data_IF_532001783061
#
_entry.id   IF_532001783061
#
_cell.length_a   1.000
_cell.length_b   1.000
_cell.length_c   1.000
_cell.angle_alpha   90.00
_cell.angle_beta   90.00
_cell.angle_gamma   90.00
#
_symmetry.space_group_name_H-M   'P 1'
#
loop_
_entity.id
_entity.type
_entity.pdbx_description
1 polymer ?
#
# COMPACT_ATOMS: atom_id res chain seq x y z
N UNK A 1 -0.32 3.30 -21.49
CA UNK A 1 -0.30 2.59 -20.57
C UNK A 1 1.20 2.50 -20.29
N UNK A 2 1.36 3.90 -18.95
CA UNK A 2 2.81 3.44 -19.11
C UNK A 2 2.99 4.29 -17.15
N UNK A 3 1.96 4.43 -17.23
CA UNK A 3 2.46 5.19 -15.71
C UNK A 3 2.27 4.85 -14.51
N UNK A 4 2.32 3.46 -14.38
CA UNK A 4 2.47 2.73 -13.21
C UNK A 4 4.41 1.71 -13.13
N UNK A 5 5.21 2.55 -13.07
CA UNK A 5 6.75 1.89 -12.66
C UNK A 5 7.22 1.72 -11.38
N UNK A 6 7.39 0.00 -11.01
CA UNK A 6 7.75 -0.21 -10.32
C UNK A 6 9.70 0.31 -9.92
N UNK A 7 10.14 0.75 -8.78
CA UNK A 7 11.18 1.45 -9.02
C UNK A 7 12.17 0.28 -9.14
N UNK A 8 13.75 -0.05 -10.01
CA UNK A 8 14.04 -0.65 -10.47
C UNK A 8 15.17 -1.26 -9.40
N UNK A 9 15.12 -2.23 -9.18
CA UNK A 9 15.99 -3.20 -8.32
C UNK A 9 14.96 -3.44 -6.67
N UNK A 10 13.69 -3.88 -6.58
CA UNK A 10 12.63 -4.30 -5.74
C UNK A 10 12.84 -5.71 -5.83
N UNK A 11 14.00 -6.70 -5.02
CA UNK A 11 13.89 -7.74 -4.45
C UNK A 11 13.01 -8.93 -4.62
N UNK A 12 12.38 -9.84 -4.68
CA UNK A 12 11.78 -10.71 -4.97
C UNK A 12 10.90 -10.86 -3.26
N UNK A 13 12.20 -11.03 -2.32
CA UNK A 13 11.77 -10.67 -0.91
C UNK A 13 12.72 -9.26 -0.42
N UNK A 14 11.83 -8.34 0.09
CA UNK A 14 12.25 -7.18 0.39
C UNK A 14 12.59 -7.27 2.17
N UNK A 15 13.42 -6.07 2.50
CA UNK A 15 13.27 -6.36 4.04
C UNK A 15 12.35 -5.22 3.95
N UNK A 16 11.08 -5.55 4.92
CA UNK A 16 10.10 -4.28 5.17
C UNK A 16 10.52 -3.66 6.41
N UNK A 17 9.37 -2.57 6.65
CA UNK A 17 9.94 -2.13 7.96
C UNK A 17 7.73 -1.22 8.34
N UNK A 18 7.56 -2.10 9.24
CA UNK A 18 5.97 -1.70 9.80
C UNK A 18 6.25 -0.85 10.11
N UNK A 19 4.93 0.62 9.79
CA UNK A 19 4.96 1.24 10.38
C UNK A 19 3.40 1.77 10.95
N UNK A 20 2.10 0.74 10.47
CA UNK A 20 1.28 0.70 10.87
C UNK A 20 0.73 -0.45 10.87
N UNK A 21 0.48 -1.22 12.33
CA UNK A 21 0.11 -2.55 12.34
C UNK A 21 -1.49 -2.71 11.67
N UNK A 22 -1.71 -3.93 11.25
CA UNK A 22 -3.04 -4.61 11.31
C UNK A 22 -3.94 -4.26 12.41
N UNK A 23 -4.94 -3.46 11.93
CA UNK A 23 -6.06 -3.08 13.41
C UNK A 23 -5.61 -1.71 13.50
N UNK A 24 -4.50 -1.24 13.63
CA UNK A 24 -4.85 0.52 13.98
C UNK A 24 -5.69 1.25 13.21
N UNK A 25 -5.85 2.42 14.06
CA UNK A 25 -6.82 3.38 13.39
C UNK A 25 -5.70 4.41 13.22
N UNK A 26 -4.77 4.69 13.65
CA UNK A 26 -3.38 5.52 13.60
C UNK A 26 -2.73 5.92 13.04
N UNK A 27 -2.40 6.76 11.26
CA UNK A 27 -1.43 6.70 10.64
C UNK A 27 -0.61 7.44 11.40
N UNK A 28 0.82 7.52 11.13
CA UNK A 28 1.52 8.37 11.65
C UNK A 28 2.48 8.61 10.24
N UNK A 29 3.19 9.81 10.08
CA UNK A 29 4.32 10.42 9.82
C UNK A 29 5.64 9.21 10.46
N UNK A 30 6.43 9.69 9.84
CA UNK A 30 8.26 9.09 9.51
C UNK A 30 8.25 9.86 11.01
N UNK A 31 8.19 11.10 11.39
CA UNK A 31 8.67 11.84 12.40
C UNK A 31 8.14 11.22 13.87
N UNK A 32 6.55 10.20 13.55
CA UNK A 32 6.13 9.67 14.60
C UNK A 32 4.73 10.64 14.93
N UNK A 33 4.37 12.25 14.51
CA UNK A 33 3.35 12.81 14.96
C UNK A 33 2.25 11.53 14.09
N UNK A 34 1.25 11.86 14.62
CA UNK A 34 -0.47 11.69 14.11
C UNK A 34 -0.66 12.03 12.51
N UNK A 35 -0.40 11.52 11.76
CA UNK A 35 -0.71 11.59 10.21
C UNK A 35 -2.67 12.16 10.04
N UNK A 36 -3.27 11.00 10.70
CA UNK A 36 -4.62 10.65 10.28
C UNK A 36 -5.18 9.62 11.02
N UNK A 37 -6.58 9.72 11.94
CA UNK A 37 -6.76 8.95 12.70
C UNK A 37 -8.42 8.11 11.26
N UNK A 38 -8.06 6.83 11.30
CA UNK A 38 -9.06 6.42 10.10
C UNK A 38 -10.12 6.22 10.84
N UNK A 39 -11.42 6.33 10.25
CA UNK A 39 -12.56 5.86 11.22
C UNK A 39 -12.30 4.20 11.25
N UNK A 40 -11.85 3.79 10.27
CA UNK A 40 -12.47 2.33 10.26
C UNK A 40 -10.26 1.44 10.35
N UNK A 41 -10.30 0.63 11.35
CA UNK A 41 -9.01 0.22 11.74
C UNK A 41 -8.26 -0.42 9.95
N UNK A 42 -7.14 -0.24 9.95
CA UNK A 42 -6.59 -0.87 8.58
C UNK A 42 -6.33 -2.49 8.83
N UNK A 43 -6.98 -3.21 7.87
CA UNK A 43 -7.52 -4.67 8.02
C UNK A 43 -5.93 -5.74 7.55
N UNK A 44 -4.90 -4.57 7.51
CA UNK A 44 -3.52 -5.23 6.97
C UNK A 44 -2.31 -4.11 7.66
N UNK A 45 -1.45 -5.09 7.64
CA UNK A 45 0.07 -4.66 8.06
C UNK A 45 0.45 -3.79 6.90
N UNK A 46 0.41 -2.25 7.14
CA UNK A 46 1.11 -1.36 6.26
C UNK A 46 2.55 -1.27 6.74
N UNK A 47 3.64 -0.81 6.00
CA UNK A 47 5.03 -0.49 6.08
C UNK A 47 5.46 0.18 4.80
N UNK A 48 6.56 -0.05 4.81
CA UNK A 48 7.99 0.49 3.21
C UNK A 48 8.94 -0.59 2.92
N UNK A 49 9.79 -0.45 2.17
CA UNK A 49 10.97 -0.63 1.98
C UNK A 49 11.80 0.10 1.83
N UNK A 50 12.40 -0.31 3.05
CA UNK A 50 13.44 0.91 3.52
C UNK A 50 14.36 1.23 2.31
N UNK A 51 14.74 2.27 1.58
CA UNK A 51 15.97 2.65 0.47
C UNK A 51 15.31 2.33 -0.61
N UNK A 52 14.11 1.95 -0.78
CA UNK A 52 13.38 2.14 -2.56
C UNK A 52 12.54 3.26 -2.38
N UNK A 53 12.49 4.12 -3.16
CA UNK A 53 11.65 5.37 -3.52
C UNK A 53 10.16 4.85 -4.36
N UNK A 54 8.88 5.33 -4.36
CA UNK A 54 7.87 5.39 -4.80
C UNK A 54 7.82 6.19 -6.58
N UNK A 55 8.71 6.78 -6.61
CA UNK A 55 9.30 7.73 -7.85
C UNK A 55 8.40 9.27 -7.31
N UNK A 56 8.39 9.32 -5.75
CA UNK A 56 7.87 10.67 -5.77
C UNK A 56 8.40 11.28 -3.95
N UNK A 57 9.31 10.48 -4.19
CA UNK A 57 10.40 10.87 -3.16
C UNK A 57 9.80 10.04 -1.54
N UNK A 58 8.88 9.30 -1.41
CA UNK A 58 8.28 8.68 -0.54
C UNK A 58 9.00 7.09 -0.76
N UNK A 59 9.04 6.55 0.31
CA UNK A 59 9.24 5.17 0.75
C UNK A 59 8.22 4.15 -0.40
N UNK A 60 8.55 3.65 -0.73
CA UNK A 60 7.46 2.45 -1.38
C UNK A 60 6.87 1.62 -0.18
N UNK A 61 5.34 2.06 -0.82
CA UNK A 61 4.54 1.19 0.26
C UNK A 61 4.85 -0.28 -0.29
N UNK A 62 4.29 -0.78 1.19
CA UNK A 62 3.85 -1.96 1.26
C UNK A 62 2.99 -2.74 2.07
N UNK A 63 2.11 -3.39 1.42
CA UNK A 63 1.23 -4.39 2.38
C UNK A 63 1.35 -5.56 2.58
N UNK A 64 1.56 -5.93 4.10
CA UNK A 64 1.73 -7.18 4.19
C UNK A 64 0.68 -7.82 5.03
N UNK A 65 0.30 -9.10 4.28
CA UNK A 65 -0.40 -9.81 4.54
C UNK A 65 0.10 -11.02 6.11
N UNK A 66 -1.24 -11.32 7.11
CA UNK A 66 -0.83 -12.00 7.76
C UNK A 66 -1.31 -11.70 9.44
N UNK A 67 -1.29 -11.54 10.43
CA UNK A 67 -1.79 -11.92 11.70
C UNK A 67 -0.59 -10.34 11.53
N UNK A 68 -1.21 -9.86 12.82
CA UNK A 68 -0.74 -8.35 13.32
C UNK A 68 0.84 -8.06 13.76
N UNK A 69 1.48 -7.17 13.05
CA UNK A 69 2.99 -7.12 13.84
C UNK A 69 2.86 -6.14 13.81
N UNK A 70 4.10 -5.63 14.93
CA UNK A 70 4.65 -4.70 15.85
C UNK A 70 4.97 -3.39 14.76
N UNK A 71 4.72 -2.11 15.38
CA UNK A 71 5.42 -1.17 14.71
C UNK A 71 6.81 -1.01 15.05
N UNK A 72 7.50 -0.58 13.73
CA UNK A 72 9.15 -0.71 13.99
C UNK A 72 9.62 -2.00 13.82
N UNK A 73 8.89 -3.51 13.36
CA UNK A 73 9.44 -4.39 13.25
C UNK A 73 9.94 -4.52 11.90
N UNK A 74 11.02 -5.09 11.95
CA UNK A 74 11.74 -5.23 10.25
C UNK A 74 11.52 -6.52 9.68
N UNK A 75 10.98 -7.07 8.63
CA UNK A 75 10.92 -8.49 8.60
C UNK A 75 11.28 -8.61 6.36
N UNK A 76 11.83 -9.81 6.23
CA UNK A 76 11.82 -10.24 4.92
C UNK A 76 10.68 -10.85 4.24
N UNK A 77 9.81 -10.58 3.67
CA UNK A 77 9.16 -11.29 2.95
C UNK A 77 8.49 -11.04 1.37
N UNK A 78 8.37 -12.46 1.01
CA UNK A 78 8.06 -12.60 -0.39
C UNK A 78 6.93 -11.23 -1.07
N UNK A 79 7.22 -10.86 -2.03
CA UNK A 79 6.28 -9.98 -2.74
C UNK A 79 5.59 -10.83 -3.59
N UNK A 80 4.37 -10.71 -3.57
CA UNK A 80 3.10 -11.96 -4.01
C UNK A 80 2.28 -11.00 -4.80
N UNK A 81 2.50 -9.55 -5.38
CA UNK A 81 1.70 -9.37 -6.04
C UNK A 81 2.04 -7.67 -5.93
N UNK A 82 1.33 -6.58 -6.69
CA UNK A 82 1.47 -4.93 -6.91
C UNK A 82 0.51 -4.67 -7.26
N UNK A 83 -0.48 -3.75 -6.46
CA UNK A 83 -1.57 -3.00 -6.43
C UNK A 83 -1.33 -1.50 -7.50
N UNK A 84 -1.29 -1.40 -8.63
CA UNK A 84 -2.04 0.08 -9.13
C UNK A 84 -3.08 0.92 -8.47
N UNK A 85 -2.29 1.56 -7.65
CA UNK A 85 -3.47 2.99 -7.24
C UNK A 85 -2.58 4.32 -7.98
N UNK A 86 -3.76 4.98 -8.13
CA UNK A 86 -3.45 6.73 -8.61
C UNK A 86 -4.11 7.44 -7.66
N UNK A 87 -2.81 8.10 -7.20
CA UNK A 87 -3.51 9.10 -5.84
C UNK A 87 -2.96 10.42 -6.59
N UNK A 88 -4.53 11.25 -6.48
CA UNK A 88 -3.89 12.67 -7.05
C UNK A 88 -3.34 13.01 -8.15
N UNK A 89 -3.74 12.15 -8.94
CA UNK A 89 -2.64 12.48 -10.18
C UNK A 89 -1.68 11.61 -10.79
N UNK A 90 -0.79 11.12 -9.48
CA UNK A 90 -0.18 10.18 -9.29
C UNK A 90 0.41 9.00 -9.45
N UNK A 91 1.00 8.28 -9.82
CA UNK A 91 1.13 6.86 -9.20
C UNK A 91 1.47 6.12 -8.39
N UNK A 92 0.98 5.54 -7.44
CA UNK A 92 1.28 5.46 -6.16
C UNK A 92 0.88 3.65 -5.84
N UNK A 93 2.14 2.60 -6.53
CA UNK A 93 2.06 1.58 -6.57
C UNK A 93 2.09 0.60 -4.92
N UNK A 94 1.29 -0.28 -4.77
CA UNK A 94 1.48 -0.86 -3.54
C UNK A 94 1.66 -2.12 -3.43
N UNK A 95 3.05 -2.21 -2.75
CA UNK A 95 3.34 -3.79 -2.95
C UNK A 95 2.80 -4.67 -1.90
N UNK A 96 2.76 -5.77 -2.71
CA UNK A 96 2.10 -7.09 -1.46
C UNK A 96 2.77 -7.62 -1.19
N UNK A 97 3.01 -8.09 -0.02
CA UNK A 97 4.31 -9.09 0.41
C UNK A 97 2.91 -9.96 1.33
N UNK A 98 3.48 -11.69 1.35
CA UNK A 98 2.81 -12.57 1.96
C UNK A 98 4.00 -13.28 2.48
N UNK A 99 3.83 -14.42 3.26
CA UNK A 99 4.66 -15.79 3.52
C UNK A 99 4.17 -16.82 2.70
N UNK A 100 2.80 -16.39 2.11
CA UNK A 100 1.77 -17.36 1.36
C UNK A 100 1.32 -16.95 0.20
N UNK A 101 0.75 -18.13 -1.27
CA UNK A 101 0.48 -17.47 -2.39
C UNK A 101 -0.78 -16.84 -1.42
N UNK A 102 -1.23 -15.68 -2.64
CA UNK A 102 -2.18 -14.87 -2.88
C UNK A 102 -3.78 -15.67 -3.42
N UNK A 103 -4.64 -15.75 -2.49
CA UNK A 103 -6.55 -16.41 -2.56
C UNK A 103 -6.87 -15.80 -3.63
N UNK A 104 -7.96 -16.12 -3.80
CA UNK A 104 -9.29 -15.08 -4.61
C UNK A 104 -9.56 -14.57 -3.64
N UNK A 105 -9.57 -14.79 -1.96
CA UNK A 105 -10.13 -13.69 -0.99
C UNK A 105 -9.49 -13.26 -0.52
N UNK A 106 -8.44 -13.05 -0.90
CA UNK A 106 -6.90 -11.99 -0.47
C UNK A 106 -7.39 -10.50 -1.60
N UNK A 107 -7.12 -11.28 -2.87
CA UNK A 107 -7.26 -10.32 -3.82
C UNK A 107 -8.56 -9.58 -3.70
N UNK A 108 -9.58 -10.24 -3.64
CA UNK A 108 -10.58 -9.35 -3.33
C UNK A 108 -10.93 -8.30 -2.40
N UNK A 109 -10.21 -8.76 -1.26
CA UNK A 109 -10.19 -8.15 0.09
C UNK A 109 -9.68 -6.76 0.10
N UNK A 110 -8.45 -6.86 -0.51
CA UNK A 110 -7.35 -6.25 -0.90
C UNK A 110 -8.20 -4.96 -2.12
N UNK A 111 -8.73 -5.37 -3.34
CA UNK A 111 -9.51 -4.61 -4.32
C UNK A 111 -10.80 -3.76 -3.37
N UNK A 112 -11.33 -4.55 -2.83
CA UNK A 112 -12.05 -3.89 -1.96
C UNK A 112 -12.05 -2.52 -0.70
N UNK A 113 -10.75 -2.82 -0.05
CA UNK A 113 -10.13 -2.23 0.68
C UNK A 113 -9.71 -0.69 0.03
N UNK A 114 -8.85 -0.94 -1.25
CA UNK A 114 -8.41 -0.05 -2.01
C UNK A 114 -9.37 1.42 -2.68
N UNK A 115 -10.50 0.68 -3.18
CA UNK A 115 -11.78 1.07 -3.70
C UNK A 115 -12.13 2.02 -2.75
N UNK A 116 -12.66 1.86 -1.44
CA UNK A 116 -12.91 2.08 0.13
C UNK A 116 -11.63 3.32 0.10
N UNK A 117 -10.78 2.98 0.25
CA UNK A 117 -9.48 3.84 0.55
C UNK A 117 -9.62 5.03 -0.02
N UNK A 118 -9.82 4.70 -1.64
CA UNK A 118 -10.21 5.87 -2.80
C UNK A 118 -11.14 6.84 -2.16
N UNK A 119 -12.21 6.15 -2.06
CA UNK A 119 -13.54 7.35 -1.87
C UNK A 119 -13.13 8.42 -0.55
N UNK A 120 -12.43 7.87 0.40
CA UNK A 120 -11.94 8.24 1.52
C UNK A 120 -11.45 9.16 1.43
N UNK A 121 -9.95 9.19 0.35
CA UNK A 121 -9.08 9.92 0.03
C UNK A 121 -9.72 10.86 -0.63
N UNK A 122 -10.71 11.04 -1.11
CA UNK A 122 -11.53 11.68 -2.74
C UNK A 122 -12.00 12.72 -1.44
N UNK A 123 -12.52 12.60 -0.12
CA UNK A 123 -13.45 12.86 0.37
C UNK A 123 -12.45 14.35 1.21
N UNK A 124 -11.23 13.43 1.88
CA UNK A 124 -10.49 14.39 2.38
C UNK A 124 -10.05 15.33 1.39
N UNK A 125 -9.87 15.09 -0.16
CA UNK A 125 -9.46 16.31 -0.77
C UNK A 125 -10.17 17.24 -0.76
N UNK A 126 -11.47 16.82 -0.93
CA UNK A 126 -12.67 17.98 -1.14
C UNK A 126 -12.37 19.07 0.40
N UNK A 127 -12.61 18.76 1.60
CA UNK A 127 -12.55 19.07 2.67
C UNK A 127 -11.03 19.76 3.07
N UNK A 128 -9.98 19.53 1.98
CA UNK A 128 -8.82 20.56 2.35
C UNK A 128 -8.67 21.00 1.04
N UNK A 129 -9.84 21.45 0.48
CA UNK A 129 -9.80 22.09 -0.65
C UNK A 129 -8.95 22.06 -1.51
N UNK A 130 -8.19 21.05 -1.74
CA UNK A 130 -7.05 20.54 -2.80
C UNK A 130 -7.74 20.30 -4.04
N UNK A 131 -7.78 20.72 -4.87
CA UNK A 131 -8.02 20.14 -6.19
C UNK A 131 -6.96 19.54 -6.84
N UNK A 132 -7.29 17.89 -6.84
CA UNK A 132 -6.32 17.52 -7.32
C UNK A 132 -6.21 16.20 -8.06
N UNK A 133 -5.75 15.42 -8.78
CA UNK A 133 -5.53 14.59 -9.92
C UNK A 133 -6.50 13.10 -8.99
N UNK A 134 -6.77 12.60 -10.45
CA UNK A 134 -7.54 11.29 -10.26
C UNK A 134 -6.90 10.45 -8.92
N UNK A 135 -7.88 10.33 -8.01
CA UNK A 135 -7.69 9.31 -6.55
C UNK A 135 -8.66 7.79 -7.14
N UNK A 136 -7.98 6.46 -7.24
CA UNK A 136 -8.83 5.21 -7.64
C UNK A 136 -7.79 4.31 -7.85
N UNK A 137 -8.56 3.37 -7.48
CA UNK A 137 -7.97 1.53 -7.65
C UNK A 137 -7.65 1.52 -9.19
N UNK A 138 -6.74 1.02 -9.02
CA UNK A 138 -6.63 1.01 -10.89
C UNK A 138 -6.48 -0.49 -11.40
N UNK A 139 -6.10 -1.48 -10.24
CA UNK A 139 -5.71 -3.10 -10.09
C UNK A 139 -4.55 -3.94 -9.74
N UNK A 140 -4.83 -5.39 -10.29
CA UNK A 140 -3.38 -5.86 -10.11
C UNK A 140 -2.11 -5.50 -11.40
N UNK A 141 -1.18 -5.32 -11.16
CA UNK A 141 -0.35 -4.72 -11.77
C UNK A 141 0.22 -5.86 -13.01
N UNK A 142 0.05 -6.58 -13.90
CA UNK A 142 1.04 -7.24 -14.63
C UNK A 142 2.34 -7.32 -14.44
N UNK A 143 3.14 -8.75 -14.54
CA UNK A 143 4.82 -8.55 -14.36
C UNK A 143 5.45 -9.02 -13.31
N UNK A 144 4.79 -8.86 -12.00
CA UNK A 144 4.89 -9.02 -10.89
C UNK A 144 3.95 -9.71 -9.96
N UNK A 145 2.64 -9.62 -10.53
CA UNK A 145 1.54 -10.60 -9.69
C UNK A 145 0.95 -11.85 -10.94
N UNK A 146 1.33 -12.56 -10.15
CA UNK A 146 0.82 -14.09 -11.02
C UNK A 146 -0.93 -14.00 -11.40
N UNK A 147 -1.35 -15.19 -12.40
CA UNK A 147 -2.31 -15.06 -12.75
C UNK A 147 -3.24 -15.59 -11.54
N UNK A 148 -4.42 -15.28 -11.10
CA UNK A 148 -5.29 -16.36 -10.16
C UNK A 148 -5.14 -18.07 -10.82
N UNK A 149 -4.98 -18.60 -9.59
CA UNK A 149 -4.58 -19.73 -9.50
C UNK A 149 -6.20 -20.65 -9.29
#
# INVERSE_FOLDING_TARGET
>A
MSEFSLPPGLPSEPEVLIESPRGSVVKRRADGSVDFISPLPCPYNYGCVPGLDSGDGDPLDVVVLGPRLRRGTRLRVPVVGVIGFLDAGCADPKVICSTRPLRAVDRWGLAAFFHTYALFKRGLYVVRGRRTGATRYVGWLPGVTPGPT
#
